data_IF_935138884339
#
_entry.id   IF_935138884339
#
_cell.length_a   1.000
_cell.length_b   1.000
_cell.length_c   1.000
_cell.angle_alpha   90.00
_cell.angle_beta   90.00
_cell.angle_gamma   90.00
#
_symmetry.space_group_name_H-M   'P 1'
#
loop_
_entity.id
_entity.type
_entity.pdbx_description
1 polymer ?
#
# COMPACT_ATOMS: atom_id res chain seq x y z
N UNK A 1 22.78 5.12 -14.82
CA UNK A 1 21.36 5.52 -14.55
C UNK A 1 20.72 4.41 -13.82
N UNK A 2 20.66 3.34 -14.80
CA UNK A 2 19.93 2.13 -14.02
C UNK A 2 20.46 1.72 -13.06
N UNK A 3 22.51 1.82 -12.41
CA UNK A 3 22.46 1.57 -10.86
C UNK A 3 21.60 2.02 -10.17
N UNK A 4 21.68 3.48 -10.05
CA UNK A 4 21.29 4.48 -9.12
C UNK A 4 19.92 4.47 -9.09
N UNK A 5 19.21 4.07 -10.14
CA UNK A 5 17.51 3.64 -9.63
C UNK A 5 17.48 2.69 -9.03
N UNK A 6 18.44 1.72 -9.22
CA UNK A 6 18.05 0.32 -8.28
C UNK A 6 18.67 0.98 -6.89
N UNK A 7 19.65 1.28 -6.70
CA UNK A 7 20.33 1.96 -5.32
C UNK A 7 19.63 2.38 -4.66
N UNK A 8 18.41 3.09 -4.97
CA UNK A 8 17.39 4.08 -4.82
C UNK A 8 15.77 3.20 -4.27
N UNK A 9 15.96 1.97 -4.74
CA UNK A 9 14.38 1.60 -4.87
C UNK A 9 14.41 0.95 -4.04
N UNK A 10 15.41 0.07 -2.93
CA UNK A 10 15.44 0.00 -1.50
C UNK A 10 15.96 0.75 -0.41
N UNK A 11 15.23 1.28 0.52
CA UNK A 11 15.24 2.23 1.72
C UNK A 11 15.07 1.66 2.37
N UNK A 12 15.52 2.18 4.04
CA UNK A 12 14.67 2.30 4.96
C UNK A 12 13.59 2.25 5.59
N UNK A 13 12.62 1.03 6.00
CA UNK A 13 11.05 1.53 6.25
C UNK A 13 11.02 3.08 6.86
N UNK A 14 11.83 2.97 8.03
CA UNK A 14 11.78 4.07 8.69
C UNK A 14 11.66 5.60 7.62
N UNK A 15 12.60 5.75 6.91
CA UNK A 15 12.00 6.64 5.79
C UNK A 15 10.92 6.27 4.66
N UNK A 16 10.69 5.40 4.80
CA UNK A 16 9.55 5.14 3.46
C UNK A 16 7.84 5.36 4.50
N UNK A 17 8.42 5.11 5.85
CA UNK A 17 7.35 5.56 6.65
C UNK A 17 6.78 6.93 6.46
N UNK A 18 7.98 7.46 6.98
CA UNK A 18 7.98 8.94 7.07
C UNK A 18 7.00 9.77 5.65
N UNK A 19 7.91 9.20 4.81
CA UNK A 19 7.49 9.79 3.33
C UNK A 19 5.67 9.14 3.08
N UNK A 20 5.04 8.17 3.70
CA UNK A 20 3.80 8.15 3.82
C UNK A 20 3.00 8.82 4.56
N UNK A 21 3.59 9.10 6.27
CA UNK A 21 2.95 10.02 6.51
C UNK A 21 2.47 11.35 5.70
N UNK A 22 3.65 11.99 5.08
CA UNK A 22 3.37 13.30 4.28
C UNK A 22 2.40 12.97 3.03
N UNK A 23 2.40 12.06 2.16
CA UNK A 23 1.31 11.17 1.73
C UNK A 23 -0.24 11.27 1.96
N UNK A 24 -0.46 10.48 3.51
CA UNK A 24 -1.78 10.54 4.14
C UNK A 24 -2.05 11.71 4.18
N UNK A 25 -1.71 13.21 4.73
CA UNK A 25 -2.42 14.07 4.80
C UNK A 25 -2.67 14.56 3.67
N UNK A 26 -2.25 14.07 2.32
CA UNK A 26 -2.37 14.64 0.99
C UNK A 26 -3.95 13.93 0.51
N UNK A 27 -3.75 12.65 0.80
CA UNK A 27 -4.89 11.32 0.61
C UNK A 27 -5.89 12.35 1.64
N UNK A 28 -6.02 12.48 2.55
CA UNK A 28 -7.14 12.53 3.18
C UNK A 28 -7.54 13.97 2.82
N UNK A 29 -7.11 15.35 2.31
CA UNK A 29 -7.31 16.50 1.89
C UNK A 29 -7.88 16.20 0.63
N UNK A 30 -7.29 14.64 -0.29
CA UNK A 30 -8.07 14.67 -1.25
C UNK A 30 -9.42 13.93 -1.68
N UNK A 31 -9.72 12.95 -0.32
CA UNK A 31 -10.23 12.16 0.71
C UNK A 31 -11.44 12.59 1.37
N UNK A 32 -11.48 14.32 1.53
CA UNK A 32 -12.41 15.14 2.17
C UNK A 32 -12.77 14.24 3.41
N UNK A 33 -11.97 13.58 4.40
CA UNK A 33 -11.98 12.85 5.51
C UNK A 33 -12.57 11.82 5.52
N UNK A 34 -13.19 11.25 4.10
CA UNK A 34 -13.48 9.79 3.85
C UNK A 34 -12.20 9.08 4.64
N UNK A 35 -11.34 8.75 4.37
CA UNK A 35 -10.24 7.65 4.48
C UNK A 35 -9.71 8.17 5.87
N UNK A 36 -9.46 7.45 7.24
CA UNK A 36 -8.55 7.26 7.42
C UNK A 36 -7.65 6.27 7.32
N UNK A 37 -6.34 5.98 8.29
CA UNK A 37 -5.22 5.24 8.55
C UNK A 37 -4.75 5.01 9.67
N UNK A 38 -4.90 3.97 9.79
CA UNK A 38 -3.71 2.96 11.28
C UNK A 38 -3.12 2.29 10.99
N UNK A 39 -1.81 3.24 11.50
CA UNK A 39 -0.31 2.72 11.38
C UNK A 39 0.40 2.09 12.54
N UNK A 40 0.29 0.49 12.40
CA UNK A 40 1.32 0.37 13.96
C UNK A 40 2.31 -0.74 13.28
N UNK A 41 3.52 0.30 13.34
CA UNK A 41 4.75 -0.43 13.52
C UNK A 41 6.17 -0.18 13.91
N UNK A 42 5.52 -0.67 14.88
CA UNK A 42 6.63 -0.92 16.37
C UNK A 42 8.05 -0.90 16.36
N UNK A 43 8.59 -1.80 15.19
CA UNK A 43 9.85 -1.74 14.79
C UNK A 43 10.25 -1.17 13.34
N UNK A 44 11.01 -0.64 13.03
CA UNK A 44 10.59 0.09 11.96
C UNK A 44 12.46 -0.38 11.50
N UNK A 45 13.33 -1.17 11.51
CA UNK A 45 14.33 -1.40 11.51
C UNK A 45 14.83 -2.08 9.99
N UNK A 46 13.60 -2.90 9.67
CA UNK A 46 14.12 -3.51 7.92
C UNK A 46 13.83 -2.67 7.17
N UNK A 47 14.34 -2.73 6.22
CA UNK A 47 14.12 -2.17 4.49
C UNK A 47 13.12 -2.53 3.74
N UNK A 48 12.57 -1.81 2.44
CA UNK A 48 11.51 -2.23 1.91
C UNK A 48 11.91 -1.50 0.28
N UNK A 49 11.12 -1.83 -0.36
CA UNK A 49 11.30 -1.55 -1.72
C UNK A 49 10.37 -0.40 -1.84
N UNK A 50 10.88 0.77 -2.24
CA UNK A 50 10.56 2.60 -2.19
C UNK A 50 9.43 2.73 -3.19
N UNK A 51 8.90 3.15 -2.82
CA UNK A 51 7.49 3.54 -3.30
C UNK A 51 6.11 2.10 -3.60
N UNK A 52 6.40 1.55 -2.68
CA UNK A 52 5.57 0.01 -2.48
C UNK A 52 3.97 0.87 -1.75
N UNK A 53 3.98 1.72 -0.77
CA UNK A 53 2.32 2.31 -0.60
C UNK A 53 1.32 3.19 -1.23
N UNK A 54 2.03 4.10 -2.12
CA UNK A 54 1.84 4.50 -3.45
C UNK A 54 0.46 3.53 -4.29
N UNK A 55 1.11 2.88 -4.55
CA UNK A 55 0.02 1.81 -5.69
C UNK A 55 -1.02 0.97 -4.93
N UNK A 56 -0.70 1.13 -3.59
CA UNK A 56 -1.71 0.27 -3.16
C UNK A 56 -2.45 1.20 -2.63
N UNK A 57 -2.41 2.34 -2.19
CA UNK A 57 -3.16 3.26 -1.89
C UNK A 57 -4.14 4.05 -3.03
N UNK A 58 -3.74 3.98 -3.93
CA UNK A 58 -4.33 4.20 -5.35
C UNK A 58 -5.19 3.16 -5.72
N UNK A 59 -5.17 1.80 -5.68
CA UNK A 59 -5.67 0.92 -6.31
C UNK A 59 -6.80 0.52 -4.74
N UNK A 60 -6.81 0.67 -3.65
CA UNK A 60 -8.39 1.25 -2.69
C UNK A 60 -8.73 2.86 -3.59
N UNK A 61 -8.49 3.50 -3.36
CA UNK A 61 -9.40 4.56 -4.29
C UNK A 61 -9.74 4.57 -5.31
N UNK A 62 -9.51 3.29 -5.97
CA UNK A 62 -9.85 3.17 -7.49
C UNK A 62 -11.28 2.08 -7.24
N UNK A 63 -11.22 1.46 -6.21
CA UNK A 63 -11.86 -0.04 -5.91
C UNK A 63 -12.86 0.41 -4.87
N UNK A 64 -13.29 1.45 -4.37
CA UNK A 64 -14.01 1.76 -3.08
C UNK A 64 -14.71 3.17 -3.56
N UNK A 65 -15.85 2.77 -2.95
CA UNK A 65 -16.72 4.48 -2.46
C UNK A 65 -16.12 5.00 -1.34
N UNK A 66 -15.35 6.07 -1.10
CA UNK A 66 -14.94 6.64 -0.18
C UNK A 66 -16.13 8.21 0.46
N UNK A 67 -16.20 8.21 1.47
CA UNK A 67 -16.70 9.41 1.69
C UNK A 67 -17.26 9.31 3.19
N UNK A 68 -17.68 10.93 3.48
CA UNK A 68 -17.57 10.96 5.09
C UNK A 68 -19.28 10.08 5.50
N UNK A 69 -19.62 9.58 4.96
CA UNK A 69 -21.39 8.69 4.84
C UNK A 69 -20.70 6.99 4.53
N UNK A 70 -19.53 6.71 3.98
CA UNK A 70 -18.78 5.79 3.86
C UNK A 70 -17.27 5.84 3.83
N UNK A 71 -17.28 5.78 5.43
CA UNK A 71 -15.69 6.09 5.53
C UNK A 71 -14.90 4.65 5.52
N UNK A 72 -13.57 4.74 4.70
CA UNK A 72 -12.91 3.65 4.71
C UNK A 72 -11.21 3.88 5.24
N UNK A 73 -10.89 2.77 6.50
CA UNK A 73 -10.28 2.78 7.43
C UNK A 73 -8.80 1.79 6.47
N UNK A 74 -7.50 2.22 6.34
CA UNK A 74 -6.37 1.47 6.04
C UNK A 74 -5.36 1.04 6.88
N UNK A 75 -5.04 0.30 7.16
CA UNK A 75 -4.15 -0.53 8.32
C UNK A 75 -3.20 -1.10 7.29
N UNK A 76 -2.05 -0.67 8.48
CA UNK A 76 -0.74 -1.12 8.37
C UNK A 76 0.23 -1.22 8.96
N UNK A 77 0.29 -2.91 9.56
CA UNK A 77 0.63 -3.50 10.63
C UNK A 77 1.69 -4.64 10.02
N UNK A 78 2.80 -4.66 11.52
CA UNK A 78 4.20 -5.33 11.07
C UNK A 78 3.49 -6.92 11.47
N UNK A 79 4.14 -7.83 10.65
CA UNK A 79 3.76 -9.01 11.19
C UNK A 79 4.92 -10.26 10.68
N UNK A 80 5.91 -10.20 11.53
CA UNK A 80 7.06 -11.03 11.29
C UNK A 80 8.10 -10.15 10.26
N UNK A 81 8.56 -10.89 8.88
CA UNK A 81 9.13 -10.31 8.39
C UNK A 81 8.57 -9.36 7.34
N UNK A 82 7.26 -9.03 7.68
CA UNK A 82 6.44 -8.63 6.42
C UNK A 82 5.41 -7.54 6.90
N UNK A 83 4.91 -6.47 5.63
CA UNK A 83 3.94 -5.56 6.41
C UNK A 83 2.62 -5.88 5.54
N UNK A 84 1.86 -6.16 6.75
CA UNK A 84 0.40 -6.13 6.09
C UNK A 84 -0.53 -4.87 5.58
N UNK A 85 -0.69 -4.57 4.43
CA UNK A 85 -1.29 -3.41 4.50
C UNK A 85 -3.14 -3.74 3.70
N UNK A 86 -4.05 -3.38 4.87
CA UNK A 86 -5.02 -4.51 4.72
C UNK A 86 -6.50 -2.86 4.33
N UNK A 87 -7.40 -2.74 3.59
CA UNK A 87 -8.53 -1.71 3.91
C UNK A 87 -9.74 -2.46 3.91
N UNK A 88 -10.98 -2.09 4.53
CA UNK A 88 -12.38 -2.83 4.40
C UNK A 88 -12.80 -2.37 3.01
N UNK A 89 -14.04 -2.79 2.41
CA UNK A 89 -14.48 -2.91 1.20
C UNK A 89 -15.42 -2.22 1.21
N UNK A 90 -15.53 -1.04 0.34
CA UNK A 90 -17.12 -0.38 0.00
C UNK A 90 -16.91 -0.25 -1.54
N UNK A 91 -16.79 -1.44 -2.28
CA UNK A 91 -16.71 -1.67 -3.45
C UNK A 91 -17.71 -0.96 -4.24
N UNK A 92 -17.24 -0.35 -5.49
CA UNK A 92 -18.03 0.32 -6.32
C UNK A 92 -18.96 -0.51 -7.00
N UNK A 93 -20.07 0.15 -7.49
CA UNK A 93 -21.74 -0.52 -7.97
C UNK A 93 -21.24 -1.33 -8.85
N UNK A 94 -20.22 -0.30 -10.10
CA UNK A 94 -20.11 -0.71 -11.47
C UNK A 94 -18.57 -1.59 -10.83
N UNK A 95 -18.66 -3.04 -11.94
CA UNK A 95 -17.22 -3.49 -11.96
C UNK A 95 -15.92 -2.59 -12.77
N UNK A 96 -15.33 -1.66 -12.59
CA UNK A 96 -14.50 -0.87 -13.03
C UNK A 96 -13.49 -1.72 -13.91
N UNK A 97 -13.32 -2.06 -14.90
CA UNK A 97 -12.31 -2.94 -15.52
C UNK A 97 -10.83 -2.52 -14.87
N UNK A 98 -10.59 -2.46 -13.80
CA UNK A 98 -9.53 -2.63 -13.49
C UNK A 98 -8.39 -4.23 -13.51
N UNK A 99 -7.31 -3.57 -14.30
CA UNK A 99 -6.78 -4.48 -14.68
C UNK A 99 -5.54 -4.91 -13.48
N UNK A 100 -5.48 -3.95 -13.17
CA UNK A 100 -4.54 -4.68 -11.65
C UNK A 100 -3.24 -4.05 -11.98
N UNK A 101 -3.18 -3.14 -13.20
CA UNK A 101 -1.54 -2.69 -13.67
C UNK A 101 -0.99 -2.81 -12.08
N UNK A 102 -1.54 -1.44 -11.32
CA UNK A 102 -0.81 -1.10 -10.68
C UNK A 102 -0.07 -1.88 -9.59
N UNK A 103 -0.70 -2.85 -8.96
CA UNK A 103 -0.20 -4.10 -8.25
C UNK A 103 0.39 -5.01 -8.60
N UNK A 104 -0.11 -5.61 -10.18
CA UNK A 104 1.08 -6.13 -11.26
C UNK A 104 2.26 -5.62 -11.11
N UNK A 105 2.26 -4.38 -11.68
CA UNK A 105 3.68 -3.48 -11.63
C UNK A 105 4.61 -3.44 -10.52
N UNK A 106 3.61 -3.45 -9.21
CA UNK A 106 4.67 -3.63 -8.01
C UNK A 106 5.01 -4.75 -7.48
N UNK A 107 4.07 -5.85 -7.96
CA UNK A 107 4.81 -7.29 -7.57
C UNK A 107 5.60 -7.76 -8.81
N UNK A 108 6.11 -7.11 -9.83
CA UNK A 108 6.98 -7.43 -11.06
C UNK A 108 8.29 -6.72 -10.16
N UNK A 109 8.19 -5.58 -9.72
CA UNK A 109 9.17 -4.78 -8.96
C UNK A 109 9.51 -6.01 -7.87
N UNK A 110 8.94 -6.46 -6.93
CA UNK A 110 9.25 -6.87 -5.65
C UNK A 110 10.04 -8.12 -6.59
N UNK A 111 9.93 -8.88 -7.32
CA UNK A 111 10.11 -10.06 -7.79
C UNK A 111 11.74 -9.83 -8.11
N UNK A 112 11.37 -8.59 -9.42
CA UNK A 112 12.98 -8.20 -9.59
C UNK A 112 14.13 -7.52 -8.78
N UNK A 113 13.85 -6.99 -7.91
CA UNK A 113 14.37 -6.32 -6.91
C UNK A 113 14.68 -6.91 -5.58
N UNK A 114 13.40 -7.68 -4.77
CA UNK A 114 13.67 -8.11 -3.71
C UNK A 114 13.51 -9.72 -3.92
N UNK A 115 13.32 -9.75 -5.12
CA UNK A 115 13.29 -11.84 -5.21
C UNK A 115 12.35 -12.24 -4.20
N UNK A 116 11.55 -11.83 -4.13
CA UNK A 116 9.77 -12.10 -3.69
C UNK A 116 8.76 -11.71 -4.02
N UNK A 117 7.79 -12.35 -4.17
CA UNK A 117 6.46 -11.47 -4.49
C UNK A 117 6.06 -11.45 -3.28
N UNK A 118 4.94 -10.00 -3.70
CA UNK A 118 3.89 -9.70 -2.67
C UNK A 118 2.44 -10.53 -2.47
N UNK A 119 1.82 -10.46 -1.69
CA UNK A 119 0.65 -11.92 -1.50
C UNK A 119 -0.63 -11.05 -1.06
N UNK A 120 -1.38 -11.66 -1.90
CA UNK A 120 -3.07 -10.56 -2.02
C UNK A 120 -3.37 -11.68 -2.09
N UNK A 121 -4.54 -11.17 -0.56
CA UNK A 121 -5.75 -12.08 -0.46
C UNK A 121 -6.82 -10.85 -0.34
N UNK A 122 -8.00 -11.67 -0.77
CA UNK A 122 -9.29 -10.67 -1.02
C UNK A 122 -10.19 -11.48 -0.72
N UNK A 123 -11.50 -11.13 0.35
CA UNK A 123 -12.84 -11.48 1.22
C UNK A 123 -13.80 -11.00 0.95
N UNK A 124 -14.96 -10.84 1.69
CA UNK A 124 -16.11 -9.93 0.83
C UNK A 124 -16.07 -8.85 1.60
N UNK A 125 -15.20 -8.46 2.52
CA UNK A 125 -15.29 -7.71 3.80
C UNK A 125 -13.70 -6.61 3.69
N UNK A 126 -12.70 -7.29 3.30
CA UNK A 126 -11.30 -6.58 2.94
C UNK A 126 -10.60 -7.32 2.02
N UNK A 127 -9.79 -6.05 1.61
CA UNK A 127 -8.46 -6.90 1.07
C UNK A 127 -7.40 -5.98 1.47
N UNK A 128 -6.56 -7.32 1.55
CA UNK A 128 -4.98 -7.32 1.88
C UNK A 128 -3.70 -7.60 1.39
N UNK A 129 -2.64 -6.92 1.44
CA UNK A 129 -1.11 -6.82 0.71
C UNK A 129 0.01 -7.56 1.61
N UNK A 130 0.11 -8.95 1.48
CA UNK A 130 1.61 -8.53 2.30
C UNK A 130 2.91 -8.53 1.88
N UNK A 131 3.49 -7.61 2.21
CA UNK A 131 4.81 -6.72 1.64
C UNK A 131 5.88 -7.45 2.18
N UNK A 132 6.50 -8.42 1.85
CA UNK A 132 8.09 -8.58 2.85
C UNK A 132 8.82 -7.79 2.93
N UNK A 133 9.49 -7.80 3.67
CA UNK A 133 10.33 -6.33 4.07
C UNK A 133 12.20 -7.25 4.01
N UNK A 134 13.20 -6.28 4.12
CA UNK A 134 14.52 -6.94 3.58
C UNK A 134 15.06 -6.79 5.09
#
# INVERSE_FOLDING_TARGET
YSHITTAIQIIDLVDELALLDSYIELYKIRMQGGLSFHIDVPDAKKKILHMSFQPLIENVIKHNVISQERPLCISLIKKGNSLIFKNDLNIKNKVVNSNGIGLTNLNERYKILVGKEINIQKSEKYFSVELPLI
#
